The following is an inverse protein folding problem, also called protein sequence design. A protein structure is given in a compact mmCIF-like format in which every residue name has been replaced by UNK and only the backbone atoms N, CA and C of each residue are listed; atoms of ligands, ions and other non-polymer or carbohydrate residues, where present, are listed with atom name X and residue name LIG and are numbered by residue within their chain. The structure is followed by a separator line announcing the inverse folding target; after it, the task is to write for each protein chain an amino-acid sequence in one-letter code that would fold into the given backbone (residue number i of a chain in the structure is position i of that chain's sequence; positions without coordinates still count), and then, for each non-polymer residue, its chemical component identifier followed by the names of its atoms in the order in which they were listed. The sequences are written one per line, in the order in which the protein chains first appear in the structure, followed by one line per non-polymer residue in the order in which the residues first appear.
data_IF_291311732042
#
_entry.id   IF_291311732042
#
_cell.length_a   1.000
_cell.length_b   1.000
_cell.length_c   1.000
_cell.angle_alpha   90.00
_cell.angle_beta   90.00
_cell.angle_gamma   90.00
#
_symmetry.space_group_name_H-M   'P 1'
#
loop_
_entity.id
_entity.type
_entity.pdbx_description
1 polymer ?
#
# COMPACT_ATOMS: atom_id res chain seq x y z
N UNK A 1 6.58 -4.06 -5.61
CA UNK A 1 7.02 -4.63 -4.40
C UNK A 1 7.68 -3.73 -3.18
N UNK A 2 7.11 -4.85 -1.93
CA UNK A 2 7.50 -3.73 -0.68
C UNK A 2 8.76 -4.38 -0.43
N UNK A 3 9.32 -5.49 -1.84
CA UNK A 3 10.62 -6.33 -0.83
C UNK A 3 11.71 -5.72 -1.40
N UNK A 4 12.02 -4.53 -2.00
CA UNK A 4 13.18 -4.25 -2.15
C UNK A 4 14.45 -2.97 -1.95
N UNK A 5 13.47 -2.27 -0.93
CA UNK A 5 13.69 -0.97 -1.06
C UNK A 5 14.35 -0.47 0.17
N UNK A 6 14.31 -1.30 1.12
CA UNK A 6 15.45 -1.42 2.07
C UNK A 6 17.15 -2.20 2.38
N UNK A 7 17.31 -2.35 1.15
CA UNK A 7 18.94 -3.34 1.34
C UNK A 7 18.85 -4.63 1.18
N UNK A 8 17.55 -5.25 1.30
CA UNK A 8 17.37 -6.44 1.14
C UNK A 8 16.70 -6.91 0.19
N UNK A 9 18.10 -7.32 -0.83
CA UNK A 9 18.40 -7.60 -2.12
C UNK A 9 18.57 -9.45 -1.62
N UNK A 10 18.59 -10.06 -3.05
CA UNK A 10 17.99 -11.59 -2.52
C UNK A 10 19.59 -12.17 -2.59
N UNK A 11 20.32 -11.42 -3.71
CA UNK A 11 21.70 -11.48 -3.93
C UNK A 11 22.48 -10.41 -5.06
N UNK A 12 23.51 -9.74 -5.99
CA UNK A 12 23.85 -9.17 -6.40
C UNK A 12 23.32 -8.40 -7.70
N UNK A 13 22.58 -9.43 -8.70
CA UNK A 13 22.07 -9.44 -9.73
C UNK A 13 20.94 -9.09 -9.51
N UNK A 14 20.01 -9.66 -8.16
CA UNK A 14 18.47 -8.85 -7.85
C UNK A 14 19.28 -7.14 -7.76
N UNK A 15 20.24 -6.89 -7.34
CA UNK A 15 20.38 -5.62 -6.64
C UNK A 15 20.53 -4.92 -7.73
N UNK A 16 21.47 -5.18 -8.67
CA UNK A 16 21.68 -4.54 -10.21
C UNK A 16 20.58 -4.73 -10.77
N UNK A 17 19.16 -5.08 -11.24
CA UNK A 17 18.17 -5.56 -11.48
C UNK A 17 17.47 -4.17 -11.30
N UNK A 18 17.27 -4.30 -9.60
CA UNK A 18 16.59 -3.32 -9.20
C UNK A 18 17.10 -1.71 -9.11
N UNK A 19 18.01 -1.33 -8.79
CA UNK A 19 18.84 -0.09 -9.28
C UNK A 19 18.74 0.28 -10.75
N UNK A 20 18.73 -0.53 -11.26
CA UNK A 20 18.84 -0.12 -13.04
C UNK A 20 17.54 0.56 -13.68
N UNK A 21 16.40 0.16 -12.53
CA UNK A 21 15.25 0.59 -13.39
C UNK A 21 14.76 1.48 -12.08
N UNK A 22 15.63 2.46 -11.12
CA UNK A 22 15.24 2.79 -9.94
C UNK A 22 14.34 2.48 -8.84
N UNK A 23 14.38 1.20 -8.89
CA UNK A 23 13.80 0.53 -7.78
C UNK A 23 14.09 0.90 -6.12
N UNK A 24 15.26 1.46 -6.17
CA UNK A 24 15.80 1.26 -4.62
C UNK A 24 14.97 3.12 -4.24
N UNK A 25 14.09 2.84 -3.87
CA UNK A 25 12.97 4.72 -3.78
C UNK A 25 13.46 5.12 -2.29
N UNK A 26 13.62 4.02 -1.54
CA UNK A 26 13.96 4.13 -0.17
C UNK A 26 15.19 4.70 0.14
N UNK A 27 16.19 4.40 -0.48
CA UNK A 27 17.86 4.95 -0.52
C UNK A 27 17.61 6.04 -1.38
N UNK A 28 17.06 6.32 -2.69
CA UNK A 28 17.07 7.74 -3.29
C UNK A 28 16.30 8.76 -2.23
N UNK A 29 15.34 8.38 -1.47
CA UNK A 29 14.94 9.49 -0.72
C UNK A 29 15.79 9.45 0.48
N UNK A 30 16.19 8.23 1.01
CA UNK A 30 17.50 8.79 2.01
C UNK A 30 18.60 9.97 1.41
N UNK A 31 18.61 9.86 0.63
CA UNK A 31 20.08 10.39 -0.24
C UNK A 31 19.56 11.73 -0.59
N UNK A 32 18.08 12.41 -0.49
CA UNK A 32 17.68 13.76 -0.18
C UNK A 32 17.17 13.88 1.02
N UNK A 33 17.28 13.93 1.87
CA UNK A 33 17.59 13.61 3.44
C UNK A 33 16.48 13.24 4.38
N UNK A 34 15.31 12.54 3.83
CA UNK A 34 14.76 11.77 4.27
C UNK A 34 15.33 10.90 5.02
N UNK A 35 14.78 10.57 6.51
CA UNK A 35 14.02 9.48 7.36
C UNK A 35 12.96 8.46 6.81
N UNK A 36 13.76 7.43 6.56
CA UNK A 36 13.06 6.61 5.53
C UNK A 36 13.01 5.37 6.30
N UNK A 37 11.78 4.93 6.57
CA UNK A 37 11.25 3.42 7.25
C UNK A 37 10.39 2.22 6.33
N UNK A 38 11.31 1.45 5.29
CA UNK A 38 10.64 0.42 4.97
C UNK A 38 10.60 -0.81 5.58
N UNK A 39 9.02 -1.35 6.19
CA UNK A 39 8.84 -2.14 7.47
C UNK A 39 8.42 -3.35 6.60
N UNK A 40 9.45 -4.57 6.99
CA UNK A 40 8.82 -5.85 6.28
C UNK A 40 7.29 -6.08 6.67
N UNK A 41 6.44 -6.34 5.59
CA UNK A 41 5.10 -6.96 5.55
C UNK A 41 4.86 -7.99 6.26
N UNK A 42 3.94 -8.01 7.24
CA UNK A 42 3.13 -9.46 6.90
C UNK A 42 2.78 -10.23 5.89
N UNK A 43 2.83 -11.52 6.08
CA UNK A 43 2.49 -11.88 4.59
C UNK A 43 3.11 -11.78 3.32
N UNK A 44 4.14 -10.94 3.19
CA UNK A 44 4.86 -10.40 1.89
C UNK A 44 6.22 -10.76 2.20
N UNK A 45 6.85 -10.55 3.10
CA UNK A 45 8.47 -10.42 3.60
C UNK A 45 8.06 -12.09 4.25
N UNK A 46 9.61 -12.57 3.45
CA UNK A 46 9.88 -13.83 3.60
C UNK A 46 10.09 -14.32 5.39
N UNK A 47 10.18 -13.67 6.06
CA UNK A 47 10.59 -14.10 7.54
C UNK A 47 9.01 -13.80 8.10
N UNK A 48 8.03 -13.35 7.52
CA UNK A 48 6.66 -13.16 7.93
C UNK A 48 5.49 -13.76 7.05
N UNK A 49 5.76 -14.97 6.65
CA UNK A 49 4.68 -15.93 5.71
C UNK A 49 4.09 -16.78 7.15
N UNK A 50 2.80 -16.84 6.74
CA UNK A 50 2.35 -18.01 7.28
C UNK A 50 2.78 -19.26 6.35
N UNK A 51 3.19 -20.35 7.15
CA UNK A 51 3.47 -21.73 6.80
C UNK A 51 2.66 -22.44 5.43
N UNK A 52 2.46 -22.92 4.59
CA UNK A 52 1.64 -23.25 3.92
C UNK A 52 3.01 -24.91 3.22
N UNK A 53 3.53 -25.38 3.71
CA UNK A 53 4.66 -26.74 2.98
C UNK A 53 3.90 -27.50 1.76
N UNK A 54 2.72 -27.60 1.55
CA UNK A 54 1.79 -28.33 1.05
C UNK A 54 1.40 -27.54 -0.16
N UNK A 55 1.90 -26.47 -0.41
CA UNK A 55 1.28 -24.79 -1.60
C UNK A 55 -0.65 -25.28 -1.42
N UNK A 56 -1.11 -25.48 -0.37
CA UNK A 56 -2.41 -25.89 -1.00
C UNK A 56 -3.54 -24.29 -0.82
N UNK A 57 -2.68 -23.30 -0.41
CA UNK A 57 -3.42 -21.96 -0.86
C UNK A 57 -2.58 -21.45 -2.34
N UNK A 58 -1.89 -22.14 -3.25
CA UNK A 58 -1.28 -21.64 -4.24
C UNK A 58 -0.17 -21.31 -4.09
N UNK A 59 1.00 -20.52 -5.30
CA UNK A 59 1.90 -19.61 -4.91
C UNK A 59 1.98 -18.51 -4.49
N UNK A 60 0.75 -17.97 -3.84
CA UNK A 60 1.37 -16.65 -3.44
C UNK A 60 1.03 -17.05 -2.01
N UNK A 61 2.19 -16.24 -1.35
CA UNK A 61 2.30 -16.39 -0.09
C UNK A 61 1.64 -15.66 0.63
N UNK A 62 0.65 -14.36 0.44
CA UNK A 62 -0.17 -14.04 0.95
C UNK A 62 -1.32 -14.35 1.53
N UNK A 63 -1.65 -15.59 0.41
CA UNK A 63 -3.07 -16.50 0.53
C UNK A 63 -3.19 -17.13 1.77
N UNK A 64 -2.18 -18.18 2.05
CA UNK A 64 -2.25 -18.35 3.22
C UNK A 64 -2.70 -17.66 4.77
N UNK A 65 -1.90 -16.26 4.93
CA UNK A 65 -2.40 -15.49 5.22
C UNK A 65 -3.88 -14.90 5.52
N UNK A 66 -4.34 -14.77 4.27
CA UNK A 66 -5.78 -14.16 3.84
C UNK A 66 -6.49 -15.36 4.85
N UNK A 67 -6.18 -16.81 4.86
CA UNK A 67 -7.45 -17.91 4.92
C UNK A 67 -7.47 -17.81 6.92
N UNK A 68 -6.12 -17.59 7.26
CA UNK A 68 -5.58 -17.37 8.81
C UNK A 68 -6.84 -16.42 8.97
N UNK A 69 -6.42 -15.00 8.70
CA UNK A 69 -7.18 -13.99 8.82
C UNK A 69 -8.65 -14.25 8.82
N UNK A 70 -9.18 -14.73 7.81
CA UNK A 70 -10.29 -14.80 7.63
C UNK A 70 -11.22 -16.03 8.78
N UNK A 71 -10.65 -16.92 9.01
CA UNK A 71 -10.53 -17.63 10.49
C UNK A 71 -11.08 -16.87 11.48
N UNK A 72 -9.93 -15.77 11.67
CA UNK A 72 -10.11 -14.92 12.79
C UNK A 72 -11.15 -13.84 13.04
N UNK A 73 -11.78 -13.55 11.61
CA UNK A 73 -12.49 -12.33 11.46
C UNK A 73 -12.33 -11.06 10.99
N UNK A 74 -10.66 -11.52 10.65
CA UNK A 74 -10.50 -10.20 10.17
C UNK A 74 -9.88 -9.94 8.79
N UNK A 75 -8.65 -9.26 8.36
CA UNK A 75 -8.10 -9.17 7.01
C UNK A 75 -6.48 -8.58 6.66
N UNK A 76 -5.92 -9.25 5.92
CA UNK A 76 -4.55 -9.25 6.14
C UNK A 76 -4.23 -7.53 5.59
N UNK A 77 -5.06 -7.05 5.21
CA UNK A 77 -4.74 -5.03 5.09
C UNK A 77 -5.32 -4.43 6.23
N UNK A 78 -6.19 -5.07 7.46
CA UNK A 78 -6.49 -4.59 8.64
C UNK A 78 -5.39 -4.70 9.50
N UNK A 79 -4.68 -5.79 9.60
CA UNK A 79 -3.43 -6.09 10.39
C UNK A 79 -2.45 -5.52 9.93
N UNK A 80 -2.25 -5.56 8.31
CA UNK A 80 -0.82 -4.34 7.99
C UNK A 80 -1.54 -2.64 8.58
N UNK A 81 -2.49 -2.38 8.43
CA UNK A 81 -2.85 -1.15 9.00
C UNK A 81 -2.62 -1.01 10.23
N UNK A 82 -2.85 -2.03 10.72
CA UNK A 82 -2.14 -1.92 12.66
C UNK A 82 -0.86 -1.54 12.49
N UNK A 83 -0.02 -2.34 11.95
CA UNK A 83 1.02 -2.56 12.16
C UNK A 83 1.95 -1.30 11.53
N UNK A 84 1.38 -0.53 10.70
CA UNK A 84 1.74 0.98 10.11
C UNK A 84 1.38 1.70 11.19
N UNK A 85 0.21 1.68 11.95
CA UNK A 85 0.01 2.50 13.38
C UNK A 85 0.91 2.52 14.67
N UNK A 86 1.35 1.25 14.71
CA UNK A 86 2.23 1.02 15.55
C UNK A 86 3.49 1.73 15.04
N UNK A 87 4.10 1.30 14.02
CA UNK A 87 5.38 1.93 13.49
C UNK A 87 4.86 3.90 13.72
N UNK A 88 3.62 3.92 13.50
CA UNK A 88 3.56 5.89 13.91
C UNK A 88 3.47 6.31 15.00
N UNK A 89 3.55 5.14 15.96
CA UNK A 89 3.52 5.54 17.35
C UNK A 89 4.77 5.41 18.07
N UNK A 90 5.56 4.67 17.37
CA UNK A 90 7.06 4.79 17.65
C UNK A 90 7.65 5.86 17.18
N UNK A 91 7.11 6.35 16.03
CA UNK A 91 7.96 7.34 14.94
C UNK A 91 7.85 8.67 15.76
N UNK A 92 6.45 8.98 16.23
CA UNK A 92 5.75 9.93 17.21
C UNK A 92 6.79 10.38 18.50
N UNK A 93 8.04 9.23 18.68
CA UNK A 93 8.70 9.53 20.22
C UNK A 93 10.19 9.16 19.87
N UNK A 94 10.33 9.31 18.50
CA UNK A 94 11.62 9.58 17.74
C UNK A 94 12.28 10.29 17.63
N UNK A 95 13.51 10.31 18.56
CA UNK A 95 13.84 12.06 18.33
C UNK A 95 14.50 12.44 17.11
N UNK A 96 14.43 11.59 16.20
CA UNK A 96 14.94 12.06 14.90
C UNK A 96 14.18 12.37 14.06
N UNK A 97 12.95 12.27 14.29
CA UNK A 97 11.67 11.87 12.86
C UNK A 97 10.80 13.18 13.53
N UNK A 98 10.75 14.13 12.31
CA UNK A 98 9.28 15.01 12.60
C UNK A 98 7.73 14.33 12.29
N UNK A 99 7.04 14.10 13.24
CA UNK A 99 6.14 13.68 13.00
C UNK A 99 4.96 13.84 12.69
N UNK A 100 4.96 15.72 12.44
CA UNK A 100 4.28 16.91 11.41
C UNK A 100 4.24 16.52 10.20
N UNK A 101 5.56 15.79 9.92
CA UNK A 101 5.95 15.65 8.34
C UNK A 101 6.12 14.11 7.57
N UNK A 102 5.30 13.45 8.09
CA UNK A 102 5.18 12.27 7.80
C UNK A 102 4.69 12.11 6.11
N UNK A 103 5.19 11.10 4.90
CA UNK A 103 5.18 10.45 4.24
C UNK A 103 4.80 9.22 4.09
N UNK A 104 4.13 8.76 3.32
CA UNK A 104 3.87 7.43 3.33
C UNK A 104 3.33 6.80 1.87
N UNK A 105 3.86 5.76 1.31
CA UNK A 105 3.89 5.74 -0.06
C UNK A 105 4.29 4.08 -0.73
N UNK A 106 3.79 3.63 -1.31
CA UNK A 106 3.87 2.11 -1.98
C UNK A 106 3.54 1.90 -2.89
N UNK A 107 3.78 0.64 -3.61
CA UNK A 107 3.36 0.04 -5.10
C UNK A 107 2.64 -1.03 -4.80
N UNK A 108 1.63 -0.78 -5.72
CA UNK A 108 0.22 -2.38 -5.48
C UNK A 108 0.16 -2.51 -4.17
N UNK A 109 0.45 -3.54 -3.67
CA UNK A 109 -0.35 -4.03 -2.37
C UNK A 109 0.62 -3.02 -1.04
N UNK A 110 1.37 -2.28 -1.53
CA UNK A 110 2.02 -1.17 -0.68
C UNK A 110 1.08 0.24 -0.73
N UNK A 111 0.30 0.29 -2.16
CA UNK A 111 0.64 1.17 -2.60
C UNK A 111 -1.77 1.46 -1.78
N UNK A 112 -1.67 -0.08 -2.04
CA UNK A 112 -3.49 -0.78 -0.92
C UNK A 112 -2.80 0.19 0.22
N UNK A 113 -2.21 -0.62 1.07
CA UNK A 113 -1.83 -0.29 2.44
C UNK A 113 -1.31 1.33 2.46
N UNK A 114 -0.91 1.81 1.87
CA UNK A 114 -0.57 3.60 1.75
C UNK A 114 -1.79 4.13 1.89
N UNK A 115 -2.80 3.47 1.19
CA UNK A 115 -4.25 4.37 0.93
C UNK A 115 -5.10 4.21 2.38
N UNK A 116 -5.31 3.00 2.96
CA UNK A 116 -5.92 2.61 3.58
C UNK A 116 -5.28 3.53 4.95
N UNK A 117 -4.40 3.59 4.96
CA UNK A 117 -3.65 4.10 6.39
C UNK A 117 -3.44 5.13 6.76
N UNK A 118 -3.45 5.83 5.10
CA UNK A 118 -3.96 7.27 5.28
C UNK A 118 -5.01 7.44 5.88
N UNK A 119 -6.01 6.90 4.77
CA UNK A 119 -7.62 7.41 5.73
C UNK A 119 -7.72 7.37 7.00
N UNK A 120 -7.20 6.23 7.65
CA UNK A 120 -7.67 6.08 9.12
C UNK A 120 -7.01 6.68 9.93
N UNK A 121 -5.51 6.74 9.73
CA UNK A 121 -4.76 7.57 10.52
C UNK A 121 -4.25 8.91 9.89
N UNK A 122 -4.29 10.14 10.34
CA UNK A 122 -4.12 11.74 9.91
C UNK A 122 -2.82 11.99 10.27
N UNK A 123 -2.08 11.52 10.63
CA UNK A 123 -0.56 11.48 11.18
C UNK A 123 0.19 11.14 10.07
N UNK A 124 -0.18 10.67 8.74
CA UNK A 124 0.19 10.97 7.45
C UNK A 124 -0.34 11.54 7.00
N UNK A 125 0.64 12.72 6.65
CA UNK A 125 0.72 14.37 5.48
C UNK A 125 0.52 14.13 4.44
N UNK A 126 1.28 13.18 4.05
CA UNK A 126 1.14 12.91 2.34
C UNK A 126 1.44 11.59 2.42
N UNK A 127 0.05 11.07 1.04
CA UNK A 127 0.05 10.06 1.27
C UNK A 127 0.07 9.79 -0.89
N UNK A 128 0.86 8.29 -1.23
CA UNK A 128 1.51 8.40 -2.40
C UNK A 128 1.15 6.83 -2.98
N UNK A 129 -0.27 6.48 -2.92
CA UNK A 129 -0.16 4.84 -3.52
C UNK A 129 -0.08 4.86 -4.68
N UNK A 130 0.61 3.97 -5.25
CA UNK A 130 1.06 3.76 -6.82
C UNK A 130 0.73 2.59 -6.93
N UNK A 131 -0.01 2.74 -8.56
CA UNK A 131 -0.52 1.14 -9.14
C UNK A 131 -1.06 -0.02 -8.29
N UNK A 132 -2.46 1.29 -7.47
CA UNK A 132 -3.36 0.42 -6.58
C UNK A 132 -4.69 1.43 -6.39
N UNK A 133 -5.39 2.48 -7.16
CA UNK A 133 -6.15 3.16 -6.67
C UNK A 133 -6.99 2.60 -7.95
N UNK A 134 -7.84 2.25 -7.70
CA UNK A 134 -9.13 1.51 -8.90
C UNK A 134 -10.69 1.58 -8.43
N UNK A 135 -11.96 1.51 -8.86
CA UNK A 135 -12.80 0.69 -8.61
C UNK A 135 -12.76 -0.61 -8.14
N UNK A 136 -14.16 -0.78 -6.98
CA UNK A 136 -14.47 -1.66 -6.77
C UNK A 136 -15.42 -2.18 -7.28
N UNK A 137 -16.36 -1.15 -7.97
CA UNK A 137 -17.59 -1.25 -8.35
C UNK A 137 -17.49 -1.96 -9.72
N UNK A 138 -16.61 -1.02 -10.22
CA UNK A 138 -16.21 -1.60 -12.27
C UNK A 138 -16.22 -3.40 -12.27
N UNK A 139 -16.10 -3.60 -13.35
CA UNK A 139 -16.03 -4.70 -14.31
C UNK A 139 -14.81 -4.85 -13.99
N UNK A 140 -14.41 -4.36 -14.99
CA UNK A 140 -12.51 -4.02 -14.84
C UNK A 140 -11.46 -3.43 -13.56
N UNK A 141 -12.37 -3.44 -12.23
CA UNK A 141 -11.70 -2.76 -11.34
C UNK A 141 -10.96 -3.56 -10.41
N UNK A 142 -11.00 -3.56 -9.16
CA UNK A 142 -10.10 -4.11 -7.91
C UNK A 142 -9.82 -5.68 -8.18
N UNK A 143 -10.93 -6.45 -8.85
CA UNK A 143 -10.65 -8.14 -8.91
C UNK A 143 -9.26 -8.46 -9.23
N UNK A 144 -8.61 -7.56 -9.72
CA UNK A 144 -7.02 -7.78 -10.06
C UNK A 144 -6.50 -7.76 -9.62
N UNK A 145 -6.41 -7.10 -8.56
CA UNK A 145 -5.82 -7.23 -6.84
C UNK A 145 -5.55 -8.39 -6.73
N UNK A 146 -4.41 -8.14 -5.76
CA UNK A 146 -3.97 -9.50 -4.49
C UNK A 146 -4.75 -9.69 -4.00
N UNK A 147 -5.75 -11.08 -3.28
CA UNK A 147 -6.91 -11.83 -2.86
C UNK A 147 -6.65 -10.75 -1.08
N UNK A 148 -5.54 -10.96 -1.11
CA UNK A 148 -5.20 -10.15 0.77
C UNK A 148 -5.19 -8.89 0.76
N UNK A 149 -5.23 -8.06 -0.53
CA UNK A 149 -5.93 -6.75 -0.41
C UNK A 149 -7.33 -6.32 -0.34
N UNK A 150 -7.90 -7.46 -0.43
CA UNK A 150 -9.20 -7.19 -0.65
C UNK A 150 -10.27 -7.20 1.20
N UNK A 151 -11.08 -6.62 1.06
CA UNK A 151 -11.77 -5.73 2.61
C UNK A 151 -13.09 -6.36 2.39
N UNK A 152 -13.90 -7.40 2.69
CA UNK A 152 -15.37 -7.71 2.93
C UNK A 152 -15.94 -6.27 3.39
N UNK A 153 -17.42 -6.53 2.46
CA UNK A 153 -18.02 -5.67 2.64
C UNK A 153 -17.84 -3.74 2.18
N UNK A 154 -16.29 -3.37 1.53
CA UNK A 154 -16.09 -2.35 0.89
C UNK A 154 -17.17 -2.01 -0.05
N UNK A 155 -17.62 -2.61 -0.55
CA UNK A 155 -19.09 -2.26 -1.80
C UNK A 155 -20.26 -1.64 -0.69
N UNK A 156 -20.05 -2.40 0.23
CA UNK A 156 -21.61 -1.37 0.87
C UNK A 156 -21.20 -0.41 1.50
N UNK A 157 -20.65 0.03 1.87
CA UNK A 157 -19.90 1.18 2.00
C UNK A 157 -19.45 2.31 1.45
N UNK A 158 -18.87 1.86 0.30
CA UNK A 158 -18.18 2.67 -0.82
C UNK A 158 -17.24 2.11 -1.75
N UNK A 159 -16.54 2.94 -2.69
CA UNK A 159 -15.31 2.81 -3.59
C UNK A 159 -14.41 3.66 -2.72
N UNK A 160 -13.09 3.30 -3.99
CA UNK A 160 -11.89 3.89 -3.73
C UNK A 160 -11.93 5.46 -3.59
N UNK A 161 -13.04 6.19 -4.40
CA UNK A 161 -13.06 7.84 -3.98
C UNK A 161 -13.35 8.07 -2.62
N UNK A 162 -14.74 7.45 -2.18
CA UNK A 162 -14.39 7.39 -1.01
C UNK A 162 -13.48 7.38 0.33
N UNK A 163 -12.46 6.36 0.10
CA UNK A 163 -11.40 5.75 0.92
C UNK A 163 -10.11 7.09 0.59
N UNK A 164 -10.18 7.84 -0.52
CA UNK A 164 -9.37 8.38 -0.44
C UNK A 164 -9.98 10.01 -0.36
N UNK A 165 -10.88 10.02 -0.07
CA UNK A 165 -11.70 11.26 0.51
C UNK A 165 -11.50 11.89 1.76
N UNK A 166 -11.16 10.69 2.68
CA UNK A 166 -11.15 10.36 4.15
C UNK A 166 -9.50 10.71 4.50
N UNK A 167 -8.92 10.95 2.82
CA UNK A 167 -7.38 12.14 3.15
C UNK A 167 -7.31 13.41 3.34
N UNK A 168 -8.49 14.07 2.35
CA UNK A 168 -8.73 15.33 2.63
C UNK A 168 -8.79 15.99 3.99
N UNK A 169 -8.28 16.82 4.03
CA UNK A 169 -7.86 18.04 3.29
C UNK A 169 -6.66 17.81 3.10
N UNK A 170 -5.69 16.76 3.42
CA UNK A 170 -4.31 16.35 3.40
C UNK A 170 -4.05 15.86 1.65
N UNK A 171 -2.51 16.09 1.76
CA UNK A 171 -2.06 15.46 0.22
C UNK A 171 -2.18 14.14 0.02
N UNK A 172 -2.78 14.06 -1.17
CA UNK A 172 -2.90 12.81 -1.70
C UNK A 172 -2.58 12.49 -3.57
N UNK A 173 -1.27 12.00 -3.76
CA UNK A 173 -0.85 11.84 -4.99
C UNK A 173 -0.80 10.25 -5.55
N UNK A 174 -1.88 10.24 -6.52
CA UNK A 174 -2.42 8.69 -6.95
C UNK A 174 -1.32 8.76 -8.17
N UNK A 175 -0.35 7.57 -8.17
CA UNK A 175 0.52 7.38 -9.53
C UNK A 175 0.26 6.06 -9.76
N UNK A 176 -0.29 5.66 -11.48
CA UNK A 176 -0.48 4.77 -12.05
C UNK A 176 0.63 4.88 -13.33
N UNK A 177 0.88 3.62 -13.54
CA UNK A 177 2.04 3.80 -14.89
C UNK A 177 0.61 3.69 -16.10
N UNK A 178 1.65 4.17 -17.49
CA UNK A 178 0.47 4.54 -18.80
C UNK A 178 0.36 3.01 -18.92
N UNK A 179 1.11 2.25 -18.78
CA UNK A 179 1.13 0.50 -19.74
C UNK A 179 0.54 -0.42 -18.44
N UNK A 180 -0.56 0.31 -17.43
CA UNK A 180 -0.28 -0.63 -16.39
C UNK A 180 -1.44 -1.48 -16.92
N UNK A 181 -1.67 -2.18 -17.18
CA UNK A 181 -2.54 -3.74 -17.58
C UNK A 181 -3.28 -4.16 -16.08
N UNK A 182 -2.87 -4.07 -15.40
CA UNK A 182 -3.88 -4.52 -14.20
C UNK A 182 -4.79 -3.35 -13.69
N UNK A 183 -4.90 -1.94 -14.11
CA UNK A 183 -5.79 -1.60 -13.52
C UNK A 183 -6.10 -0.57 -14.99
N UNK A 184 -7.32 -0.80 -15.38
CA UNK A 184 -8.06 0.22 -16.26
C UNK A 184 -8.07 1.39 -16.37
N UNK A 185 -7.42 1.85 -17.28
CA UNK A 185 -6.92 3.60 -16.91
C UNK A 185 -8.77 4.41 -17.31
N UNK A 186 -9.46 4.19 -17.55
CA UNK A 186 -10.27 5.08 -18.21
C UNK A 186 -11.26 5.05 -16.57
N UNK A 187 -11.01 3.97 -15.80
CA UNK A 187 -11.67 3.94 -14.46
C UNK A 187 -10.71 4.76 -13.09
N UNK A 188 -9.74 4.32 -13.18
CA UNK A 188 -8.69 5.22 -12.93
C UNK A 188 -9.18 6.90 -13.19
N UNK A 189 -8.91 7.58 -14.28
CA UNK A 189 -9.19 9.01 -14.67
C UNK A 189 -10.73 9.08 -14.09
N UNK A 190 -11.40 8.27 -13.94
CA UNK A 190 -13.13 8.53 -13.67
C UNK A 190 -12.82 9.06 -12.07
N UNK A 191 -12.36 7.84 -11.28
CA UNK A 191 -12.24 8.02 -9.96
C UNK A 191 -11.27 9.06 -9.72
N UNK A 192 -10.53 9.56 -10.04
CA UNK A 192 -9.26 10.69 -10.12
C UNK A 192 -10.28 12.25 -9.91
N UNK A 193 -10.93 12.31 -11.16
CA UNK A 193 -11.99 12.97 -11.50
C UNK A 193 -12.92 13.33 -10.70
N UNK A 194 -14.16 12.26 -9.82
CA UNK A 194 -14.75 12.26 -8.89
C UNK A 194 -13.97 12.67 -7.59
N UNK A 195 -12.68 12.20 -7.20
CA UNK A 195 -11.88 12.54 -5.99
C UNK A 195 -11.51 13.87 -5.77
N UNK A 196 -11.35 14.64 -7.13
CA UNK A 196 -10.71 16.43 -7.03
C UNK A 196 -11.95 16.51 -6.94
N UNK A 197 -12.70 16.52 -6.91
CA UNK A 197 -14.38 17.21 -6.73
C UNK A 197 -14.86 16.89 -5.05
N UNK A 198 -14.32 16.19 -4.43
CA UNK A 198 -14.26 16.16 -2.88
C UNK A 198 -13.43 16.61 -2.26
N UNK A 199 -12.27 16.96 -2.60
CA UNK A 199 -10.86 17.81 -2.23
C UNK A 199 -11.15 19.32 -2.34
N UNK A 200 -12.30 19.31 -3.25
CA UNK A 200 -11.88 20.98 -3.38
C UNK A 200 -13.30 21.82 -2.36
N UNK A 201 -13.84 20.29 -1.42
CA UNK A 201 -15.45 20.89 -0.68
C UNK A 201 -14.54 20.68 0.48
N UNK A 202 -13.24 20.11 1.02
CA UNK A 202 -12.73 19.87 2.31
C UNK A 202 -12.03 20.32 2.41
#
# INVERSE_FOLDING_TARGET
GLHSYAGAFKDEKHREKILARGGDIGAQAARRGFIVIAPATRGLAQELLVPDPKKRHGNRPCRAQLIHCLLGGRTPTAERVWDMQRLLDWAENHPLIDSKRIVMTGNSGGGVLTAYTAAIDSRIKVAIPSCSFTSVMSKEGFIFHCDCCLVPKLRDWGDWKELGGLVAPRHLLIVHGVSDGLHHRPTVDKLDGQLKNIFKIA
#
